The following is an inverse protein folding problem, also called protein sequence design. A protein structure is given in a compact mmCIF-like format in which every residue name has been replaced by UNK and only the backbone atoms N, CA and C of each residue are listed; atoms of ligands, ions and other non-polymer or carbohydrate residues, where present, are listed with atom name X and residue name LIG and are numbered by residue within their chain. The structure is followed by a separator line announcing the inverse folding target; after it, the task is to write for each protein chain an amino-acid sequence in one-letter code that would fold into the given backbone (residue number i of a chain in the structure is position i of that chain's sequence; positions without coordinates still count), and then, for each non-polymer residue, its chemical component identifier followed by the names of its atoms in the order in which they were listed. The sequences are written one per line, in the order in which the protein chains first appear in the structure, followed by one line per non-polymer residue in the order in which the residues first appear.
data_IF_424929219608
#
_entry.id   IF_424929219608
#
_cell.length_a   1.000
_cell.length_b   1.000
_cell.length_c   1.000
_cell.angle_alpha   90.00
_cell.angle_beta   90.00
_cell.angle_gamma   90.00
#
_symmetry.space_group_name_H-M   'P 1'
#
loop_
_entity.id
_entity.type
_entity.pdbx_description
1 polymer ?
#
# COMPACT_ATOMS: atom_id res chain seq x y z
N UNK A 1 -7.92 3.98 -0.86
CA UNK A 1 -6.35 4.25 -0.89
C UNK A 1 -6.03 5.34 -2.54
N UNK A 2 -5.25 6.41 -2.54
CA UNK A 2 -5.08 6.94 -3.76
C UNK A 2 -3.85 7.07 -3.89
N UNK A 3 -3.28 7.03 -5.10
CA UNK A 3 -1.55 7.34 -5.10
C UNK A 3 -1.58 8.83 -5.71
N UNK A 4 -0.70 9.83 -5.37
CA UNK A 4 -0.44 10.96 -6.06
C UNK A 4 -0.58 10.86 -7.28
N UNK A 5 -1.18 10.71 -7.91
CA UNK A 5 -1.31 10.99 -9.69
C UNK A 5 -2.65 11.39 -10.66
N UNK A 6 -2.49 12.15 -11.19
CA UNK A 6 -3.99 12.53 -11.90
C UNK A 6 -4.59 11.43 -12.32
N UNK A 7 -3.96 10.35 -13.14
CA UNK A 7 -4.84 9.25 -13.26
C UNK A 7 -5.42 7.62 -12.24
N UNK A 8 -4.65 8.29 -10.96
CA UNK A 8 -5.32 7.41 -9.93
C UNK A 8 -6.94 7.15 -9.79
N UNK A 9 -7.10 6.41 -10.15
CA UNK A 9 -8.61 6.30 -10.23
C UNK A 9 -9.09 6.33 -8.49
N UNK A 10 -10.10 7.10 -8.25
CA UNK A 10 -11.22 7.13 -7.39
C UNK A 10 -11.44 6.18 -6.02
N UNK A 11 -11.02 6.01 -4.68
CA UNK A 11 -11.25 4.81 -4.11
C UNK A 11 -12.57 4.31 -3.99
N UNK A 12 -13.17 4.92 -3.98
CA UNK A 12 -14.40 4.54 -3.89
C UNK A 12 -15.02 4.09 -5.38
N UNK A 13 -14.76 3.77 -6.82
CA UNK A 13 -14.63 2.79 -7.79
C UNK A 13 -14.22 1.79 -7.39
N UNK A 14 -12.88 2.22 -7.20
CA UNK A 14 -12.19 0.65 -6.79
C UNK A 14 -13.09 -0.10 -5.61
N UNK A 15 -13.75 0.66 -4.67
CA UNK A 15 -14.16 -0.23 -3.41
C UNK A 15 -15.55 -1.01 -3.90
N UNK A 16 -16.04 -0.04 -4.76
CA UNK A 16 -17.32 -0.37 -5.63
C UNK A 16 -17.43 -1.93 -6.40
N UNK A 17 -16.16 -1.71 -7.24
CA UNK A 17 -15.98 -2.92 -7.67
C UNK A 17 -15.53 -3.92 -7.54
N UNK A 18 -14.42 -4.19 -6.03
CA UNK A 18 -13.86 -5.00 -4.95
C UNK A 18 -15.21 -5.65 -4.27
N UNK A 19 -16.42 -5.09 -4.29
CA UNK A 19 -17.16 -5.29 -3.59
C UNK A 19 -18.59 -6.51 -4.38
N UNK A 20 -17.94 -6.36 -5.64
CA UNK A 20 -18.22 -7.94 -6.81
C UNK A 20 -17.89 -8.80 -6.37
N UNK A 21 -17.07 -9.11 -5.70
CA UNK A 21 -15.95 -10.23 -5.10
C UNK A 21 -15.87 -10.59 -4.16
N UNK A 22 -15.75 -9.40 -3.09
CA UNK A 22 -15.73 -10.34 -1.93
C UNK A 22 -16.96 -8.98 -0.90
N UNK A 23 -17.00 -9.67 0.25
CA UNK A 23 -17.95 -8.64 1.64
C UNK A 23 -17.50 -7.31 1.63
N UNK A 24 -18.84 -6.66 1.57
CA UNK A 24 -18.25 -5.16 1.80
C UNK A 24 -17.75 -4.60 3.22
N UNK A 25 -17.98 -6.12 4.17
CA UNK A 25 -17.19 -5.45 5.10
C UNK A 25 -15.50 -5.97 5.45
N UNK A 26 -15.48 -6.10 4.51
CA UNK A 26 -13.98 -6.80 4.26
C UNK A 26 -13.21 -5.71 3.77
N UNK A 27 -13.88 -4.97 3.08
CA UNK A 27 -13.16 -3.56 2.00
C UNK A 27 -12.89 -2.06 3.19
N UNK A 28 -11.84 -1.63 3.12
CA UNK A 28 -11.92 -0.16 4.11
C UNK A 28 -10.78 0.30 3.15
N UNK A 29 -11.82 1.56 2.93
CA UNK A 29 -11.23 2.62 2.04
C UNK A 29 -10.38 4.09 3.09
N UNK A 30 -9.21 4.26 2.69
CA UNK A 30 -8.63 5.17 3.17
C UNK A 30 -7.98 6.19 2.15
N UNK A 31 -7.41 7.26 2.46
CA UNK A 31 -7.26 8.16 1.41
C UNK A 31 -6.42 8.00 0.77
N UNK A 32 -5.44 8.26 1.53
CA UNK A 32 -3.88 7.91 0.96
C UNK A 32 -2.82 6.87 1.85
N UNK A 33 -1.73 6.66 0.96
CA UNK A 33 -1.11 5.29 0.86
C UNK A 33 -0.35 5.07 2.35
N UNK A 34 -0.33 6.60 3.25
CA UNK A 34 0.50 6.09 4.21
C UNK A 34 -0.78 5.70 5.19
N UNK A 35 -1.99 6.31 5.45
CA UNK A 35 -2.87 5.46 6.21
C UNK A 35 -3.46 4.27 6.15
N UNK A 36 -3.09 4.09 4.53
CA UNK A 36 -3.57 2.46 4.11
C UNK A 36 -3.04 1.38 4.59
N UNK A 37 -1.28 2.09 4.55
CA UNK A 37 -0.31 0.75 5.56
C UNK A 37 -0.70 1.04 6.91
N UNK A 38 -0.76 1.79 7.54
CA UNK A 38 -1.19 2.17 8.96
C UNK A 38 -2.58 1.37 9.37
N UNK A 39 -3.59 1.16 8.83
CA UNK A 39 -5.18 0.24 8.64
C UNK A 39 -4.55 -0.77 8.17
N UNK A 40 -3.58 -1.35 7.13
CA UNK A 40 -3.70 -2.99 7.29
C UNK A 40 -2.68 -3.54 8.18
N UNK A 41 -1.35 -2.80 8.60
CA UNK A 41 -0.69 -3.03 9.87
C UNK A 41 -1.66 -3.05 11.55
N UNK A 42 -2.44 -2.54 11.46
CA UNK A 42 -3.35 -2.23 12.79
C UNK A 42 -4.24 -3.75 12.54
N UNK A 43 -3.96 -3.92 11.54
CA UNK A 43 -5.87 -5.14 11.46
C UNK A 43 -4.88 -6.57 11.27
N UNK A 44 -3.64 -6.94 10.87
CA UNK A 44 -2.50 -8.19 10.40
C UNK A 44 -2.40 -8.39 11.93
N UNK A 45 -2.12 -9.86 11.83
CA UNK A 45 -1.49 -10.47 12.89
C UNK A 45 -0.13 -11.00 12.34
N UNK A 46 0.93 -11.27 13.13
CA UNK A 46 2.36 -11.86 12.83
C UNK A 46 2.45 -12.43 11.80
N UNK A 47 1.98 -13.58 11.63
CA UNK A 47 1.42 -14.30 10.52
C UNK A 47 1.02 -14.32 8.92
N UNK A 48 0.25 -12.63 9.83
CA UNK A 48 -0.53 -12.37 8.11
C UNK A 48 0.53 -11.75 7.22
N UNK A 49 0.11 -11.62 5.70
CA UNK A 49 0.93 -11.12 4.82
C UNK A 49 0.23 -9.46 4.64
N UNK A 50 0.82 -8.73 4.45
CA UNK A 50 0.48 -7.21 3.99
C UNK A 50 1.06 -7.25 2.55
N UNK A 51 0.22 -7.12 1.22
CA UNK A 51 0.11 -7.14 -0.32
C UNK A 51 -0.09 -5.90 -0.45
N UNK A 52 0.98 -4.81 -0.97
CA UNK A 52 0.97 -3.53 -1.52
C UNK A 52 0.72 -3.41 -3.62
N UNK A 53 -0.26 -3.65 -3.88
CA UNK A 53 -0.44 -3.92 -5.48
C UNK A 53 -1.48 -2.68 -6.22
N UNK A 54 -1.07 -3.10 -7.22
CA UNK A 54 -2.73 -2.44 -8.21
C UNK A 54 -1.49 -1.28 -9.17
N UNK A 55 -0.46 -0.81 -8.83
CA UNK A 55 -0.02 0.18 -9.86
C UNK A 55 1.84 0.44 -9.35
N UNK A 56 2.47 0.73 -10.23
CA UNK A 56 3.67 1.22 -10.06
C UNK A 56 3.90 2.75 -9.08
N UNK A 57 3.12 3.51 -9.06
CA UNK A 57 2.96 4.79 -8.69
C UNK A 57 2.28 4.55 -6.59
N UNK A 58 1.57 3.71 -6.84
CA UNK A 58 1.01 2.86 -5.76
C UNK A 58 2.33 2.12 -4.61
N UNK A 59 3.13 1.27 -5.84
CA UNK A 59 4.20 0.58 -4.92
C UNK A 59 5.33 1.61 -4.47
N UNK A 60 5.45 2.43 -5.72
CA UNK A 60 6.71 3.60 -5.09
C UNK A 60 6.46 4.36 -3.99
N UNK A 61 5.29 5.12 -3.76
CA UNK A 61 4.34 5.79 -2.23
C UNK A 61 4.92 4.85 -1.50
N UNK A 62 4.46 3.32 -1.50
CA UNK A 62 4.81 2.48 0.08
C UNK A 62 6.37 2.42 0.47
N UNK A 63 6.98 2.00 -1.04
CA UNK A 63 9.03 1.97 -0.45
C UNK A 63 9.31 3.67 -0.35
N UNK A 64 8.72 4.73 -0.19
CA UNK A 64 8.87 5.97 0.00
C UNK A 64 8.69 6.43 1.45
N UNK A 65 7.40 5.25 1.68
CA UNK A 65 6.60 5.15 3.23
C UNK A 65 7.27 4.65 4.27
N UNK A 66 8.46 3.40 3.71
CA UNK A 66 8.73 2.83 4.74
C UNK A 66 10.31 3.43 4.70
N UNK A 67 10.91 3.73 3.56
CA UNK A 67 12.24 4.57 3.58
C UNK A 67 12.32 5.45 4.47
N UNK A 68 11.51 6.44 4.57
CA UNK A 68 11.14 7.45 5.72
C UNK A 68 10.84 6.93 6.93
N UNK A 69 10.73 5.63 7.07
CA UNK A 69 9.96 5.55 8.66
C UNK A 69 10.88 4.45 9.09
N UNK A 70 12.22 4.28 8.76
CA UNK A 70 13.36 3.41 8.73
C UNK A 70 12.91 2.04 8.90
N UNK A 71 12.38 1.52 8.20
CA UNK A 71 11.51 0.41 8.34
C UNK A 71 11.99 -0.96 7.20
N UNK A 72 12.67 -0.30 5.80
CA UNK A 72 13.79 -1.17 5.26
C UNK A 72 15.20 -0.63 5.34
N UNK A 73 15.77 -1.46 5.51
CA UNK A 73 17.48 -1.28 5.02
C UNK A 73 17.74 -0.60 3.89
N UNK A 74 18.77 -0.18 4.08
CA UNK A 74 18.67 1.02 2.50
C UNK A 74 19.56 -0.61 1.26
N UNK A 75 18.45 -0.47 0.49
CA UNK A 75 19.47 -1.49 -0.69
C UNK A 75 20.68 -1.09 -0.71
N UNK A 76 21.58 -2.21 -0.70
CA UNK A 76 22.65 -2.31 -1.23
C UNK A 76 23.39 -2.01 -2.32
N UNK A 77 23.95 -0.80 -2.18
CA UNK A 77 24.41 -0.18 -3.54
C UNK A 77 25.73 -0.79 -4.30
N UNK A 78 25.63 -0.54 -5.60
CA UNK A 78 26.32 -2.23 -6.47
C UNK A 78 27.90 -1.74 -5.86
N UNK A 79 28.04 -0.67 -5.03
CA UNK A 79 29.63 -0.70 -4.21
C UNK A 79 29.72 -1.69 -3.37
N UNK A 80 28.92 -2.17 -2.62
CA UNK A 80 28.46 -3.01 -1.34
C UNK A 80 28.31 -4.58 -1.50
N UNK A 81 28.40 -4.44 -2.98
CA UNK A 81 27.92 -6.20 -3.70
C UNK A 81 29.59 -6.61 -4.02
N UNK A 82 30.72 -6.26 -4.20
CA UNK A 82 31.82 -6.50 -4.36
C UNK A 82 32.91 -7.11 -3.23
#
# INVERSE_FOLDING_TARGET
TKAKNPRAASPQIIAKEAAQYIGQDKIVVTEDISQAINCALSNSKEDDLICIIGSLYTVGEAKRYFNSTGRINPIPTKSEKM
#
